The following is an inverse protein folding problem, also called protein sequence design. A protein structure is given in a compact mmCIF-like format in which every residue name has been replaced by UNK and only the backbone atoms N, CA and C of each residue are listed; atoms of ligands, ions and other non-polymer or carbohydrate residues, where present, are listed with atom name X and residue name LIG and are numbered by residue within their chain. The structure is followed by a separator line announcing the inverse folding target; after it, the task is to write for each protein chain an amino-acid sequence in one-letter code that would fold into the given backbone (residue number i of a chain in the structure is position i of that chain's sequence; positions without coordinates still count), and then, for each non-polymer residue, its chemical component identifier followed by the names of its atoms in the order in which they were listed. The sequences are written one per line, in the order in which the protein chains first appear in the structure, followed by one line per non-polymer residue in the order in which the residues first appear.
data_IF_134724633656
#
_entry.id   IF_134724633656
#
_cell.length_a   1.000
_cell.length_b   1.000
_cell.length_c   1.000
_cell.angle_alpha   90.00
_cell.angle_beta   90.00
_cell.angle_gamma   90.00
#
_symmetry.space_group_name_H-M   'P 1'
#
loop_
_entity.id
_entity.type
_entity.pdbx_description
1 polymer ?
#
# COMPACT_ATOMS: atom_id res chain seq x y z
N UNK A 1 30.84 29.63 -9.34
CA UNK A 1 29.36 29.53 -9.34
C UNK A 1 29.80 27.88 -9.19
N UNK A 2 30.06 27.20 -9.78
CA UNK A 2 30.12 25.73 -9.70
C UNK A 2 29.94 25.12 -8.36
N UNK A 3 31.00 25.74 -7.44
CA UNK A 3 31.55 24.73 -6.33
C UNK A 3 30.73 25.08 -5.36
N UNK A 4 30.18 26.17 -5.68
CA UNK A 4 28.70 26.50 -4.31
C UNK A 4 27.62 25.30 -4.93
N UNK A 5 27.52 25.04 -5.94
CA UNK A 5 26.33 24.14 -6.36
C UNK A 5 26.78 22.54 -6.14
N UNK A 6 27.97 22.27 -5.53
CA UNK A 6 28.32 20.83 -6.13
C UNK A 6 28.15 20.80 -4.25
N UNK A 7 29.05 21.61 -2.95
CA UNK A 7 28.88 21.32 -1.61
C UNK A 7 27.25 22.03 -1.43
N UNK A 8 26.32 21.93 -2.15
CA UNK A 8 24.56 21.78 -1.94
C UNK A 8 24.33 20.53 -2.09
N UNK A 9 24.75 19.93 -2.80
CA UNK A 9 24.15 18.74 -3.57
C UNK A 9 25.13 17.54 -2.56
N UNK A 10 26.61 17.64 -1.88
CA UNK A 10 26.64 16.59 -1.14
C UNK A 10 26.02 16.96 0.23
N UNK A 11 25.12 17.93 0.62
CA UNK A 11 24.63 18.46 1.92
C UNK A 11 22.82 17.75 1.75
N UNK A 12 22.36 17.44 0.58
CA UNK A 12 21.15 17.13 0.15
C UNK A 12 21.22 16.00 0.09
N UNK A 13 22.28 15.01 -0.46
CA UNK A 13 22.52 13.42 -0.37
C UNK A 13 23.07 13.18 0.92
N UNK A 14 23.64 13.77 1.89
CA UNK A 14 24.06 13.19 2.81
C UNK A 14 23.10 13.29 4.08
N UNK A 15 21.30 14.00 4.15
CA UNK A 15 20.74 14.10 4.51
C UNK A 15 19.36 13.12 4.26
N UNK A 16 19.58 12.86 3.00
CA UNK A 16 18.62 11.93 2.39
C UNK A 16 18.94 10.59 2.85
N UNK A 17 20.24 10.08 2.71
CA UNK A 17 20.71 8.84 3.00
C UNK A 17 20.59 9.03 4.91
N UNK A 18 20.69 10.05 5.95
CA UNK A 18 20.68 9.90 6.87
C UNK A 18 18.63 9.44 7.09
N UNK A 19 18.24 10.37 6.57
CA UNK A 19 16.40 10.20 6.95
C UNK A 19 16.33 8.52 6.01
N UNK A 20 16.74 8.33 5.13
CA UNK A 20 16.54 6.90 4.43
C UNK A 20 17.22 5.14 5.30
N UNK A 21 17.95 5.98 6.42
CA UNK A 21 18.60 4.87 7.26
C UNK A 21 17.62 4.96 8.82
N UNK A 22 17.28 5.77 8.67
CA UNK A 22 15.96 6.24 10.27
C UNK A 22 14.96 5.12 9.59
N UNK A 23 14.12 5.79 8.12
CA UNK A 23 12.81 4.49 8.14
C UNK A 23 13.07 2.83 7.84
N UNK A 24 14.60 3.02 7.09
CA UNK A 24 14.94 1.78 7.80
C UNK A 24 15.32 0.88 9.05
N UNK A 25 15.59 1.76 9.79
CA UNK A 25 15.22 1.41 11.16
C UNK A 25 14.20 1.44 11.64
N UNK A 26 13.32 2.16 11.69
CA UNK A 26 11.79 1.97 11.85
C UNK A 26 10.90 1.21 11.50
N UNK A 27 11.23 0.91 10.22
CA UNK A 27 10.24 -0.05 9.80
C UNK A 27 10.91 -1.74 9.70
N UNK A 28 12.08 -1.94 10.01
CA UNK A 28 12.46 -2.81 10.28
C UNK A 28 12.68 -3.38 11.95
N UNK A 29 12.62 -2.54 12.68
CA UNK A 29 11.70 -2.75 14.12
C UNK A 29 10.51 -2.92 14.27
N UNK A 30 9.54 -2.26 13.42
CA UNK A 30 8.29 -2.60 13.51
C UNK A 30 7.55 -4.40 12.54
N UNK A 31 8.42 -4.44 11.85
CA UNK A 31 8.60 -5.78 11.26
C UNK A 31 8.92 -6.81 11.67
N UNK A 32 9.94 -6.41 12.76
CA UNK A 32 10.16 -7.65 13.76
C UNK A 32 9.40 -7.49 15.16
N UNK A 33 8.76 -6.49 15.29
CA UNK A 33 7.50 -6.50 16.41
C UNK A 33 6.39 -7.61 15.53
N UNK A 34 5.75 -7.61 14.30
CA UNK A 34 5.11 -8.23 13.69
C UNK A 34 5.21 -9.15 13.53
N UNK A 35 6.12 -10.04 13.28
CA UNK A 35 6.71 -11.27 12.95
C UNK A 35 6.67 -12.40 14.09
N UNK A 36 7.49 -11.20 15.28
CA UNK A 36 7.84 -12.24 16.45
C UNK A 36 6.57 -12.76 17.52
N UNK A 37 5.76 -11.56 17.73
CA UNK A 37 5.21 -11.45 18.63
C UNK A 37 3.31 -11.04 18.10
N UNK A 38 3.17 -10.49 16.70
CA UNK A 38 1.57 -9.87 16.66
C UNK A 38 1.47 -11.14 15.86
N UNK A 39 1.64 -11.39 14.44
CA UNK A 39 0.91 -11.88 13.40
C UNK A 39 1.20 -13.53 14.18
N UNK A 40 2.53 -13.82 14.80
CA UNK A 40 2.66 -14.95 15.59
C UNK A 40 1.89 -15.34 16.60
N UNK A 41 1.67 -14.95 17.55
CA UNK A 41 0.19 -15.17 18.32
C UNK A 41 -1.41 -14.84 18.27
N UNK A 42 -1.21 -14.87 16.91
CA UNK A 42 -2.81 -14.71 16.08
C UNK A 42 -3.21 -16.14 15.94
N UNK A 43 -4.20 -16.13 16.62
CA UNK A 43 -4.67 -17.77 16.67
C UNK A 43 -5.96 -17.72 15.33
N UNK A 44 -6.32 -18.87 15.06
CA UNK A 44 -7.42 -19.40 13.68
C UNK A 44 -8.44 -18.61 13.76
N UNK A 45 -9.23 -18.03 14.80
CA UNK A 45 -10.25 -17.48 14.96
C UNK A 45 -10.20 -15.83 14.69
N UNK A 46 -9.34 -15.55 14.90
CA UNK A 46 -8.39 -14.04 15.01
C UNK A 46 -8.35 -13.15 13.40
N UNK A 47 -9.43 -13.33 12.77
CA UNK A 47 -8.91 -13.15 11.27
C UNK A 47 -8.42 -11.82 10.92
N UNK A 48 -9.67 -10.96 11.84
CA UNK A 48 -9.24 -9.59 11.61
C UNK A 48 -8.30 -9.28 11.94
N UNK A 49 -7.36 -9.51 13.23
CA UNK A 49 -6.33 -8.96 13.67
C UNK A 49 -5.38 -9.30 12.74
N UNK A 50 -5.45 -10.93 11.95
CA UNK A 50 -4.11 -11.68 11.41
C UNK A 50 -4.37 -10.65 9.92
N UNK A 51 -5.50 -10.03 9.51
CA UNK A 51 -5.57 -9.18 8.23
C UNK A 51 -4.76 -7.83 8.60
N UNK A 52 -5.26 -6.95 9.58
CA UNK A 52 -4.67 -5.95 9.86
C UNK A 52 -2.94 -6.24 10.31
N UNK A 53 -2.49 -6.80 10.63
CA UNK A 53 -0.99 -7.17 11.05
C UNK A 53 -0.56 -7.22 9.65
N UNK A 54 -0.81 -8.50 9.12
CA UNK A 54 -0.42 -8.78 7.70
C UNK A 54 -0.71 -7.52 6.38
N UNK A 55 -1.64 -6.63 6.40
CA UNK A 55 -1.57 -5.50 5.88
C UNK A 55 -0.31 -4.32 6.61
N UNK A 56 -0.35 -4.31 7.77
CA UNK A 56 0.51 -3.56 8.09
C UNK A 56 2.25 -3.54 7.55
N UNK A 57 2.15 -5.08 8.01
CA UNK A 57 3.43 -5.68 7.42
C UNK A 57 3.60 -5.46 6.06
N UNK A 58 2.92 -5.40 5.14
CA UNK A 58 2.92 -4.93 3.99
C UNK A 58 3.33 -3.57 3.62
N UNK A 59 2.38 -2.67 3.98
CA UNK A 59 2.16 -1.17 4.48
C UNK A 59 4.27 -1.13 4.52
N UNK A 60 4.62 -2.07 5.94
CA UNK A 60 6.01 -1.30 5.86
C UNK A 60 7.29 -1.94 5.42
N UNK A 61 6.99 -3.19 4.58
CA UNK A 61 7.61 -3.04 3.52
C UNK A 61 7.72 -2.39 2.47
N UNK A 62 6.56 -2.11 2.11
CA UNK A 62 6.32 -0.82 0.92
C UNK A 62 7.14 0.41 1.32
N UNK A 63 7.16 0.77 2.33
CA UNK A 63 7.80 2.16 2.58
C UNK A 63 9.20 2.26 2.29
N UNK A 64 9.72 0.60 3.07
CA UNK A 64 11.52 -0.12 2.72
C UNK A 64 11.53 0.25 1.41
N UNK A 65 10.67 -0.30 0.57
CA UNK A 65 10.61 -0.26 -1.24
C UNK A 65 10.53 1.16 -1.90
N UNK A 66 10.31 2.22 -1.44
CA UNK A 66 10.09 3.21 -1.91
C UNK A 66 11.40 4.45 -1.63
N UNK A 67 12.44 3.86 -0.51
CA UNK A 67 14.22 4.19 -0.92
C UNK A 67 15.32 2.96 -0.75
N UNK A 68 14.61 1.83 -0.98
CA UNK A 68 15.58 0.93 -1.52
C UNK A 68 15.89 1.11 -2.78
N UNK A 69 17.43 0.31 -2.89
CA UNK A 69 18.10 0.14 -4.31
C UNK A 69 18.37 -0.78 -4.78
N UNK A 70 18.95 -0.95 -5.89
CA UNK A 70 19.44 -2.03 -6.29
C UNK A 70 18.67 -3.60 -5.89
N UNK A 71 19.46 -4.44 -5.65
CA UNK A 71 19.14 -5.69 -5.50
C UNK A 71 18.07 -6.00 -4.09
N UNK A 72 18.51 -5.04 -3.62
CA UNK A 72 18.00 -4.63 -2.00
C UNK A 72 15.95 -4.48 -1.96
N UNK A 73 15.85 -3.95 -3.35
CA UNK A 73 14.40 -3.43 -3.97
C UNK A 73 13.73 -4.13 -4.26
N UNK A 74 14.00 -5.41 -5.16
CA UNK A 74 13.28 -6.70 -5.19
C UNK A 74 13.12 -7.75 -3.66
N UNK A 75 13.99 -7.63 -3.21
CA UNK A 75 13.94 -8.90 -2.34
C UNK A 75 12.05 -7.59 -1.33
N UNK A 76 12.15 -6.86 -0.99
CA UNK A 76 11.48 -5.93 0.24
C UNK A 76 9.97 -5.68 -1.07
N UNK A 77 9.97 -5.56 -2.58
CA UNK A 77 9.15 -5.40 -2.97
C UNK A 77 8.53 -6.76 -3.22
N UNK A 78 8.61 -7.90 -3.08
CA UNK A 78 8.15 -9.27 -3.12
C UNK A 78 7.85 -9.40 -1.71
N UNK A 79 8.24 -9.24 -1.05
CA UNK A 79 7.87 -9.08 0.87
C UNK A 79 6.80 -8.78 0.88
N UNK A 80 6.38 -7.37 0.49
CA UNK A 80 5.39 -6.02 0.95
C UNK A 80 4.15 -7.13 -0.12
N UNK A 81 4.82 -7.19 -1.56
CA UNK A 81 3.47 -8.10 -1.99
C UNK A 81 2.82 -9.27 -1.55
N UNK A 82 3.99 -10.28 -1.31
CA UNK A 82 3.86 -11.54 -0.20
C UNK A 82 2.61 -11.26 0.85
N UNK A 83 2.90 -10.47 1.82
CA UNK A 83 2.07 -9.93 2.93
C UNK A 83 0.82 -9.97 2.55
N UNK A 84 0.76 -8.49 1.14
CA UNK A 84 -0.69 -8.09 1.19
C UNK A 84 -1.49 -9.30 0.30
N UNK A 85 -0.58 -9.84 -0.61
CA UNK A 85 -1.94 -11.16 -0.91
C UNK A 85 -2.05 -12.31 0.16
N UNK A 86 -1.19 -12.79 1.14
CA UNK A 86 -1.71 -13.62 2.45
C UNK A 86 -3.18 -12.60 2.66
N UNK A 87 -3.19 -11.38 3.43
CA UNK A 87 -3.80 -10.67 4.00
C UNK A 87 -5.10 -10.46 3.26
N UNK A 88 -4.76 -10.68 1.72
CA UNK A 88 -6.07 -10.24 0.77
C UNK A 88 -6.96 -11.38 0.60
N UNK A 89 -6.25 -12.45 0.78
CA UNK A 89 -7.11 -13.97 0.72
C UNK A 89 -7.74 -14.61 1.82
N UNK A 90 -7.29 -13.90 2.72
CA UNK A 90 -7.88 -14.32 4.36
C UNK A 90 -8.99 -13.30 4.31
N UNK A 91 -8.65 -12.05 4.03
CA UNK A 91 -9.66 -11.07 4.07
C UNK A 91 -11.07 -11.67 3.38
N UNK A 92 -10.82 -12.17 1.97
CA UNK A 92 -11.91 -12.46 0.80
C UNK A 92 -12.51 -13.53 1.40
N UNK A 93 -12.02 -14.98 2.50
CA UNK A 93 -12.74 -15.91 2.77
C UNK A 93 -13.59 -15.50 3.93
N UNK A 94 -13.15 -14.41 5.38
CA UNK A 94 -13.80 -14.20 6.46
C UNK A 94 -14.08 -12.70 6.96
N UNK A 95 -14.09 -11.68 5.66
CA UNK A 95 -14.62 -10.71 6.26
C UNK A 95 -15.40 -10.10 5.07
N UNK A 96 -16.45 -9.17 5.25
CA UNK A 96 -17.27 -8.45 4.03
C UNK A 96 -16.72 -7.67 3.37
N UNK A 97 -17.31 -7.72 2.70
CA UNK A 97 -16.74 -6.58 1.33
C UNK A 97 -16.83 -5.10 1.86
N UNK A 98 -17.51 -5.07 2.94
CA UNK A 98 -17.85 -2.95 3.32
C UNK A 98 -16.69 -3.13 5.05
N UNK A 99 -16.01 -4.11 4.84
CA UNK A 99 -15.39 -4.16 6.04
C UNK A 99 -14.18 -2.98 6.40
N UNK A 100 -14.17 -2.38 7.20
CA UNK A 100 -13.06 -1.29 6.45
C UNK A 100 -11.45 -1.55 6.78
N UNK A 101 -11.46 -2.79 7.63
CA UNK A 101 -9.86 -3.42 7.20
C UNK A 101 -9.32 -4.00 5.97
N UNK A 102 -10.73 -4.33 5.19
CA UNK A 102 -10.55 -5.67 4.11
C UNK A 102 -10.71 -3.94 2.83
N UNK A 103 -11.34 -3.22 3.32
CA UNK A 103 -11.34 -1.61 2.09
C UNK A 103 -9.79 -0.94 2.34
N UNK A 104 -9.23 -0.97 3.56
CA UNK A 104 -8.28 -0.34 4.00
C UNK A 104 -7.02 -0.75 3.21
N UNK A 105 -6.95 -2.63 3.45
CA UNK A 105 -6.37 -3.27 2.48
C UNK A 105 -6.44 -2.85 1.10
N UNK A 106 -7.31 -3.34 0.77
CA UNK A 106 -7.41 -3.04 -1.23
C UNK A 106 -7.02 -1.63 -1.41
N UNK A 107 -7.37 -0.45 -0.62
CA UNK A 107 -6.81 0.54 -0.92
C UNK A 107 -5.29 0.56 -0.99
N UNK A 108 -4.35 0.05 0.19
CA UNK A 108 -3.10 0.24 0.20
C UNK A 108 -2.07 -0.71 -0.98
N UNK A 109 -3.25 -1.90 -1.10
CA UNK A 109 -2.61 -3.01 -1.96
C UNK A 109 -2.51 -2.27 -3.97
N UNK A 110 -3.83 -1.74 -4.09
CA UNK A 110 -3.67 -0.92 -5.28
C UNK A 110 -2.86 -0.22 -5.23
N UNK A 111 -2.42 0.40 -4.17
CA UNK A 111 -1.67 2.00 -3.81
C UNK A 111 0.09 1.14 -4.63
N UNK A 112 0.17 0.26 -4.15
CA UNK A 112 1.39 -0.71 -3.95
C UNK A 112 1.31 -1.28 -5.25
N UNK A 113 0.69 -1.69 -6.11
CA UNK A 113 0.44 -2.12 -7.31
C UNK A 113 1.27 -0.66 -8.12
N UNK A 114 0.40 0.76 -8.05
CA UNK A 114 0.57 1.57 -8.87
C UNK A 114 2.02 2.08 -8.59
N UNK A 115 2.40 2.48 -7.60
CA UNK A 115 3.27 2.84 -7.32
C UNK A 115 4.97 2.48 -6.69
N UNK A 116 4.64 0.95 -6.54
CA UNK A 116 5.91 -0.14 -6.46
C UNK A 116 6.18 -0.63 -7.23
N UNK A 117 5.20 -1.12 -8.20
CA UNK A 117 4.87 -2.67 -8.84
C UNK A 117 5.17 -1.69 -10.52
N UNK A 118 4.65 -0.49 -10.53
CA UNK A 118 4.29 0.37 -12.03
C UNK A 118 3.14 -0.47 -12.50
N UNK A 119 2.46 -0.89 -11.93
CA UNK A 119 1.29 -1.83 -12.61
C UNK A 119 -0.08 -0.94 -12.54
N UNK A 120 -0.58 0.23 -13.29
CA UNK A 120 -1.13 1.08 -12.92
C UNK A 120 -2.77 -0.07 -13.65
N UNK A 121 -2.77 -0.75 -14.34
CA UNK A 121 -4.29 -1.58 -14.66
C UNK A 121 -4.39 -2.41 -13.99
N UNK A 122 -3.67 -3.49 -13.03
CA UNK A 122 -3.87 -3.76 -12.45
C UNK A 122 -3.94 -3.13 -10.63
N UNK A 123 -3.35 -1.56 -10.30
CA UNK A 123 -4.10 -1.07 -8.94
C UNK A 123 -5.34 -0.57 -9.62
N UNK A 124 -5.68 -0.35 -10.61
CA UNK A 124 -7.45 0.27 -11.16
C UNK A 124 -8.27 -0.81 -10.92
N UNK A 125 -7.52 -2.45 -11.14
CA UNK A 125 -8.75 -3.37 -11.47
C UNK A 125 -8.65 -3.69 -9.95
N UNK A 126 -7.55 -3.95 -8.99
CA UNK A 126 -8.20 -3.81 -7.36
C UNK A 126 -9.22 -3.21 -7.00
N UNK A 127 -8.62 -1.89 -6.97
CA UNK A 127 -9.34 -0.80 -6.78
C UNK A 127 -10.79 -0.35 -7.00
N UNK A 128 -10.94 -0.81 -8.35
CA UNK A 128 -12.49 -0.72 -8.46
C UNK A 128 -13.10 -1.78 -8.26
N UNK A 129 -12.56 -3.41 -8.30
CA UNK A 129 -13.12 -4.32 -7.97
C UNK A 129 -13.47 -4.47 -6.33
N UNK A 130 -12.63 -3.88 -5.53
CA UNK A 130 -13.04 -3.56 -4.17
C UNK A 130 -14.17 -2.59 -3.58
N UNK A 131 -14.21 -1.41 -4.94
CA UNK A 131 -15.23 -0.41 -4.36
C UNK A 131 -16.18 -1.19 -5.20
N UNK A 132 -16.34 -2.01 -6.53
CA UNK A 132 -17.87 -2.28 -6.59
C UNK A 132 -18.76 -3.27 -5.82
N UNK A 133 -17.57 -4.08 -5.19
CA UNK A 133 -18.24 -5.37 -4.14
C UNK A 133 -18.78 -4.40 -3.23
N UNK A 134 -17.87 -3.58 -2.32
CA UNK A 134 -18.56 -2.63 -0.84
C UNK A 134 -19.84 -2.10 -1.62
N UNK A 135 -20.21 -1.49 -2.97
CA UNK A 135 -20.95 -0.82 -3.23
C UNK A 135 -22.13 -2.09 -3.69
N UNK A 136 -22.40 -3.05 -3.88
CA UNK A 136 -23.50 -4.44 -4.01
C UNK A 136 -23.78 -4.82 -2.72
N UNK A 137 -22.92 -4.28 -1.69
CA UNK A 137 -23.18 -4.96 -0.50
C UNK A 137 -23.36 -3.69 0.79
N UNK A 138 -23.21 -2.77 0.39
CA UNK A 138 -23.58 -0.95 1.34
C UNK A 138 -24.88 -1.79 2.34
N UNK A 139 -25.56 -2.15 2.11
CA UNK A 139 -26.34 -2.32 3.09
C UNK A 139 -26.15 -2.93 4.50
N UNK A 140 -25.05 -3.75 4.33
CA UNK A 140 -24.59 -4.20 5.15
C UNK A 140 -23.96 -3.74 6.26
N UNK A 141 -23.32 -2.80 6.05
CA UNK A 141 -22.42 -1.73 6.73
C UNK A 141 -23.21 -1.41 8.32
N UNK A 142 -22.31 -1.64 9.19
CA UNK A 142 -22.15 -1.84 10.65
C UNK A 142 -22.61 -0.04 11.20
N UNK A 143 -23.22 0.11 11.86
CA UNK A 143 -23.38 1.85 11.89
C UNK A 143 -21.81 1.98 12.73
N UNK A 144 -21.37 1.41 13.11
CA UNK A 144 -20.09 1.60 14.02
C UNK A 144 -18.66 2.09 12.87
N UNK A 145 -18.77 1.19 11.66
CA UNK A 145 -18.17 1.37 10.93
C UNK A 145 -18.22 2.13 9.27
N UNK A 146 -19.55 2.38 9.56
CA UNK A 146 -20.40 3.12 8.43
C UNK A 146 -19.12 4.13 7.68
N UNK A 147 -18.40 4.87 8.94
CA UNK A 147 -17.90 6.21 8.36
C UNK A 147 -16.72 6.07 7.91
N UNK A 148 -15.54 4.97 8.42
CA UNK A 148 -14.45 4.41 8.32
C UNK A 148 -14.63 4.24 7.28
N UNK A 149 -15.74 2.77 6.74
CA UNK A 149 -15.64 2.07 5.38
C UNK A 149 -16.24 3.25 4.03
N UNK A 150 -17.24 4.82 4.71
CA UNK A 150 -17.36 5.67 3.35
C UNK A 150 -16.23 6.22 3.11
N UNK A 151 -15.66 6.49 4.17
CA UNK A 151 -14.28 7.28 3.90
C UNK A 151 -13.03 6.49 2.95
N UNK A 152 -13.22 5.17 2.89
CA UNK A 152 -12.25 4.12 2.82
C UNK A 152 -12.41 4.31 0.64
N UNK A 153 -13.66 4.30 0.62
CA UNK A 153 -14.73 4.06 -0.78
C UNK A 153 -14.11 5.19 -0.94
N UNK A 154 -14.51 6.85 -0.26
CA UNK A 154 -14.61 7.69 -0.98
C UNK A 154 -12.89 7.86 -1.84
N UNK A 155 -11.51 7.66 -0.77
CA UNK A 155 -10.55 7.66 -1.24
C UNK A 155 -10.03 6.63 -1.96
N UNK A 156 -10.52 5.51 -2.96
CA UNK A 156 -10.47 4.38 -3.52
C UNK A 156 -10.95 5.07 -4.88
N UNK A 157 -12.01 5.86 -4.81
CA UNK A 157 -12.66 6.60 -5.79
C UNK A 157 -12.15 7.85 -6.66
N UNK A 158 -11.06 8.79 -5.32
CA UNK A 158 -10.17 9.24 -5.55
C UNK A 158 -9.00 8.96 -6.46
N UNK A 159 -8.71 7.73 -5.91
CA UNK A 159 -7.24 7.04 -6.56
C UNK A 159 -7.77 6.94 -7.78
N UNK A 160 -9.28 5.81 -7.81
CA UNK A 160 -9.21 5.90 -9.39
C UNK A 160 -9.44 6.85 -10.64
N UNK A 161 -9.82 7.94 -10.01
CA UNK A 161 -10.38 9.33 -11.02
C UNK A 161 -8.71 9.82 -11.06
N UNK A 162 -8.20 9.96 -10.40
CA UNK A 162 -6.29 10.21 -10.25
C UNK A 162 -5.97 9.46 -11.29
N UNK A 163 -5.99 8.27 -11.46
CA UNK A 163 -4.94 7.07 -12.21
C UNK A 163 -5.16 6.86 -13.43
N UNK A 164 -6.94 7.28 -14.21
CA UNK A 164 -7.29 6.98 -14.48
C UNK A 164 -6.88 8.25 -16.29
N UNK A 165 -7.37 9.34 -15.27
CA UNK A 165 -6.74 10.76 -15.96
C UNK A 165 -5.22 11.03 -16.16
N UNK A 166 -4.32 10.14 -15.46
CA UNK A 166 -2.70 10.06 -15.43
C UNK A 166 -2.48 9.50 -17.09
N UNK A 167 -3.40 8.23 -17.25
CA UNK A 167 -3.13 6.74 -18.03
C UNK A 167 -3.69 8.08 -19.44
N UNK A 168 -4.64 8.73 -19.53
CA UNK A 168 -5.41 9.64 -20.54
C UNK A 168 -4.26 10.40 -21.10
N UNK A 169 -3.52 11.39 -20.16
CA UNK A 169 -2.59 12.16 -20.67
C UNK A 169 -1.27 11.48 -21.36
N UNK A 170 -0.68 10.19 -21.12
CA UNK A 170 0.39 9.33 -21.22
C UNK A 170 -0.45 8.75 -22.79
N UNK A 171 -1.04 8.79 -23.16
CA UNK A 171 -1.61 8.23 -24.40
C UNK A 171 -1.90 9.22 -25.11
N UNK A 172 -2.51 10.28 -24.23
CA UNK A 172 -2.36 11.67 -25.94
C UNK A 172 -0.90 12.23 -26.14
N UNK A 173 0.14 11.69 -25.17
CA UNK A 173 1.53 11.96 -25.29
C UNK A 173 1.95 11.22 -26.72
N UNK A 174 1.70 10.03 -26.35
CA UNK A 174 2.54 9.37 -27.26
C UNK A 174 2.08 9.32 -28.55
N UNK A 175 0.64 9.65 -28.69
CA UNK A 175 0.06 9.57 -30.42
C UNK A 175 0.37 11.18 -31.01
N UNK A 176 1.25 11.77 -30.59
CA UNK A 176 1.97 13.04 -31.26
C UNK A 176 3.44 12.91 -31.47
N UNK A 177 4.50 11.81 -31.60
CA UNK A 177 5.48 11.97 -32.35
C UNK A 177 5.77 11.05 -33.37
#
# INVERSE_FOLDING_TARGET
MADGNEKKLEKVKAYREKIEKELETVCNDVLALLDKYLIKNCNDFQYESKVFYLKMKGDYYRYLAEVAAGEKKNSVVEASEAAYKEAFEISKEHMQPTHPIRLGLALNFSVFYYEIQNAPEQACLLAKQAFDDAIAELDTLNEDSYKDSTLIMQLLRDNLTLWTSDQQDEEAGEGNN
#
